data_IF_170472154128
#
_entry.id   IF_170472154128
#
_cell.length_a   1.000
_cell.length_b   1.000
_cell.length_c   1.000
_cell.angle_alpha   90.00
_cell.angle_beta   90.00
_cell.angle_gamma   90.00
#
_symmetry.space_group_name_H-M   'P 1'
#
loop_
_entity.id
_entity.type
_entity.pdbx_description
1 polymer ?
#
# COMPACT_ATOMS: atom_id res chain seq x y z
N UNK A 1 6.37 -6.36 35.08
CA UNK A 1 6.06 -4.87 34.89
C UNK A 1 4.63 -4.61 34.34
N UNK A 2 3.77 -3.88 35.22
CA UNK A 2 2.03 -3.32 34.71
C UNK A 2 2.83 -2.38 33.84
N UNK A 3 1.59 -2.29 32.38
CA UNK A 3 1.62 -1.47 31.74
C UNK A 3 1.16 -0.21 32.31
N UNK A 4 1.51 0.97 32.42
CA UNK A 4 0.81 2.01 32.52
C UNK A 4 -0.53 2.30 31.65
N UNK A 5 -1.35 2.60 32.70
CA UNK A 5 -3.12 2.41 32.64
C UNK A 5 -3.47 3.57 31.30
N UNK A 6 -3.12 4.51 31.60
CA UNK A 6 -3.18 5.82 30.66
C UNK A 6 -2.36 5.38 29.11
N UNK A 7 -1.42 4.34 28.79
CA UNK A 7 -0.82 4.39 27.79
C UNK A 7 -1.67 3.33 27.12
N UNK A 8 -2.57 2.25 27.84
CA UNK A 8 -2.93 1.19 27.35
C UNK A 8 -4.34 1.74 26.94
N UNK A 9 -5.05 2.74 27.88
CA UNK A 9 -6.21 3.68 27.03
C UNK A 9 -5.98 4.54 25.77
N UNK A 10 -5.13 4.99 25.91
CA UNK A 10 -4.48 5.72 24.53
C UNK A 10 -4.15 5.01 23.11
N UNK A 11 -3.64 3.61 23.95
CA UNK A 11 -3.11 2.84 22.49
C UNK A 11 -5.12 2.21 22.83
N UNK A 12 -5.41 1.81 23.15
CA UNK A 12 -7.30 1.28 22.65
C UNK A 12 -7.60 2.08 22.02
N UNK A 13 -8.16 3.37 22.00
CA UNK A 13 -8.32 4.56 21.30
C UNK A 13 -7.95 4.63 20.11
N UNK A 14 -6.56 4.58 20.09
CA UNK A 14 -5.88 4.96 18.76
C UNK A 14 -6.79 3.76 17.72
N UNK A 15 -6.37 2.58 18.21
CA UNK A 15 -6.94 1.38 17.36
C UNK A 15 -8.60 1.60 17.14
N UNK A 16 -9.10 1.78 18.09
CA UNK A 16 -10.74 2.06 17.87
C UNK A 16 -10.69 2.93 16.70
N UNK A 17 -10.06 4.17 17.00
CA UNK A 17 -10.70 5.52 15.53
C UNK A 17 -9.77 4.49 14.32
N UNK A 18 -8.55 3.46 14.49
CA UNK A 18 -8.13 3.29 13.45
C UNK A 18 -8.50 2.51 12.65
N UNK A 19 -9.29 1.39 13.60
CA UNK A 19 -10.04 0.01 12.56
C UNK A 19 -11.63 0.44 12.52
N UNK A 20 -12.12 1.13 13.20
CA UNK A 20 -13.43 1.19 13.09
C UNK A 20 -13.99 2.82 12.15
N UNK A 21 -13.50 4.03 12.17
CA UNK A 21 -13.75 5.28 11.65
C UNK A 21 -13.11 5.25 10.06
N UNK A 22 -13.55 5.76 9.21
CA UNK A 22 -12.87 6.53 8.05
C UNK A 22 -12.11 7.27 8.04
N UNK A 23 -11.92 7.86 9.12
CA UNK A 23 -11.16 9.11 9.25
C UNK A 23 -9.30 8.46 8.83
N UNK A 24 -9.39 9.49 8.37
CA UNK A 24 -7.25 9.71 8.05
C UNK A 24 -6.51 9.46 9.15
N UNK A 25 -5.40 9.09 9.07
CA UNK A 25 -4.24 8.74 9.91
C UNK A 25 -3.96 10.34 10.54
N UNK A 26 -3.62 11.35 9.68
CA UNK A 26 -3.42 12.47 9.99
C UNK A 26 -4.24 12.61 10.44
N UNK A 27 -6.05 12.97 10.70
CA UNK A 27 -6.91 13.17 11.49
C UNK A 27 -7.19 12.59 12.78
N UNK A 28 -6.65 11.04 12.62
CA UNK A 28 -6.84 10.62 13.76
C UNK A 28 -5.71 11.24 14.47
N UNK A 29 -4.52 11.67 14.37
CA UNK A 29 -3.38 12.19 15.45
C UNK A 29 -3.56 13.53 15.64
N UNK A 30 -4.23 14.16 14.84
CA UNK A 30 -4.64 15.34 15.21
C UNK A 30 -5.76 15.52 16.39
N UNK A 31 -6.29 14.60 16.26
CA UNK A 31 -7.54 14.82 16.92
C UNK A 31 -7.04 14.30 18.47
N UNK A 32 -6.26 13.48 18.52
CA UNK A 32 -5.69 12.75 19.73
C UNK A 32 -4.34 13.65 20.55
N UNK A 33 -4.08 14.95 19.75
CA UNK A 33 -3.03 15.36 19.92
C UNK A 33 -1.72 14.69 19.94
N UNK A 34 -1.21 13.40 18.92
CA UNK A 34 -0.34 12.96 18.94
C UNK A 34 0.46 13.13 17.63
N UNK A 35 1.84 13.21 17.64
CA UNK A 35 2.48 13.30 16.58
C UNK A 35 2.45 11.77 15.54
N UNK A 36 2.36 11.88 14.52
CA UNK A 36 1.93 10.45 13.19
C UNK A 36 2.82 9.59 13.31
N UNK A 37 4.38 9.49 13.87
CA UNK A 37 4.97 8.90 14.86
C UNK A 37 4.69 7.53 15.63
N UNK A 38 4.26 8.69 16.96
CA UNK A 38 3.52 8.06 18.32
C UNK A 38 2.12 7.47 17.72
N UNK A 39 1.56 7.68 17.28
CA UNK A 39 0.40 7.23 16.74
C UNK A 39 0.89 5.85 15.70
N UNK A 40 1.73 5.54 15.05
CA UNK A 40 2.14 4.04 14.42
C UNK A 40 2.27 3.42 15.82
N UNK A 41 3.05 4.12 16.55
CA UNK A 41 3.97 3.13 17.45
C UNK A 41 3.10 2.64 18.75
N UNK A 42 1.93 2.92 18.29
CA UNK A 42 0.26 2.47 19.31
C UNK A 42 -0.68 1.20 18.15
N UNK A 43 -0.60 1.75 16.92
CA UNK A 43 -1.26 0.90 16.11
C UNK A 43 -1.23 -0.78 16.46
N UNK A 44 -2.09 -1.55 15.97
CA UNK A 44 -1.81 -3.16 15.94
C UNK A 44 -2.66 -3.64 15.30
N UNK A 45 -2.26 -4.65 14.56
CA UNK A 45 -2.69 -5.52 13.52
C UNK A 45 -4.09 -6.04 14.01
N UNK A 46 -5.58 -5.94 13.40
CA UNK A 46 -6.33 -6.38 13.11
C UNK A 46 -6.78 -8.26 13.64
N UNK A 47 -6.58 -8.47 14.24
CA UNK A 47 -6.30 -10.01 14.27
C UNK A 47 -8.04 -10.87 14.04
N UNK A 48 -7.58 -12.06 13.00
CA UNK A 48 -9.06 -12.72 12.54
C UNK A 48 -9.51 -13.63 13.18
N UNK A 49 -10.33 -14.44 13.32
CA UNK A 49 -10.96 -16.07 13.49
C UNK A 49 -10.47 -16.67 13.02
N UNK A 50 -9.27 -16.83 12.44
CA UNK A 50 -9.01 -18.00 11.35
C UNK A 50 -7.20 -18.13 11.96
N UNK A 51 -6.58 -19.20 11.26
CA UNK A 51 -5.19 -19.95 12.06
C UNK A 51 -4.48 -19.82 10.25
N UNK A 52 -3.24 -19.95 10.59
CA UNK A 52 -2.25 -19.54 9.39
C UNK A 52 -2.45 -21.35 9.42
N UNK A 53 -2.01 -21.64 7.83
CA UNK A 53 -2.10 -22.74 7.16
C UNK A 53 -0.95 -23.65 6.92
N UNK A 54 0.25 -22.69 7.32
CA UNK A 54 1.88 -23.27 6.98
C UNK A 54 2.32 -23.31 8.87
N UNK A 55 1.33 -22.83 9.69
CA UNK A 55 2.32 -22.46 11.17
C UNK A 55 1.52 -22.79 11.91
N UNK A 56 0.23 -22.64 12.09
CA UNK A 56 -1.01 -22.71 13.09
C UNK A 56 -1.19 -21.32 14.01
N UNK A 57 -0.29 -20.12 13.70
CA UNK A 57 -0.19 -18.82 14.13
C UNK A 57 -1.78 -17.98 13.95
N UNK A 58 -1.41 -16.92 14.62
CA UNK A 58 -2.50 -16.03 14.49
C UNK A 58 -2.39 -15.07 12.81
N UNK A 59 -3.51 -14.93 12.26
CA UNK A 59 -3.82 -14.15 10.85
C UNK A 59 -3.96 -12.70 11.73
N UNK A 60 -3.80 -11.75 10.72
CA UNK A 60 -4.74 -10.70 10.81
C UNK A 60 -4.67 -9.57 9.56
N UNK A 61 -5.14 -8.78 9.66
CA UNK A 61 -4.85 -7.40 8.74
C UNK A 61 -3.47 -6.57 9.49
N UNK A 62 -2.47 -6.30 8.91
CA UNK A 62 -1.79 -4.98 8.91
C UNK A 62 -2.04 -3.82 8.73
N UNK A 63 -3.01 -3.64 7.85
CA UNK A 63 -3.36 -1.92 7.68
C UNK A 63 -4.81 -2.36 7.20
N UNK A 64 -5.52 -1.09 7.21
CA UNK A 64 -6.64 -0.99 6.17
C UNK A 64 -6.80 -1.33 4.85
N UNK A 65 -5.91 -0.96 4.26
CA UNK A 65 -6.01 -1.75 2.84
C UNK A 65 -5.63 -3.16 2.82
N UNK A 66 -4.84 -3.68 3.32
CA UNK A 66 -5.00 -5.25 3.71
C UNK A 66 -6.55 -5.25 3.63
N UNK A 67 -7.31 -5.23 5.21
CA UNK A 67 -8.60 -5.13 5.30
C UNK A 67 -9.57 -4.94 4.01
N UNK A 68 -9.29 -3.99 3.24
CA UNK A 68 -10.22 -3.41 2.06
C UNK A 68 -10.07 -4.16 1.44
N UNK A 69 -8.37 -5.08 0.82
CA UNK A 69 -8.75 -5.86 -0.17
C UNK A 69 -8.35 -7.89 0.59
N UNK A 70 -9.03 -8.11 1.55
CA UNK A 70 -8.87 -9.26 1.86
C UNK A 70 -7.57 -9.63 2.53
N UNK A 71 -6.64 -9.13 2.10
CA UNK A 71 -5.14 -9.54 2.58
C UNK A 71 -4.46 -9.86 3.86
N UNK A 72 -4.64 -11.14 4.50
CA UNK A 72 -4.21 -11.72 5.97
C UNK A 72 -3.01 -11.40 5.74
N UNK A 73 -2.20 -11.46 6.81
CA UNK A 73 -0.88 -11.69 6.93
C UNK A 73 -0.70 -12.81 8.58
N UNK A 74 0.08 -13.69 8.62
CA UNK A 74 0.49 -14.55 9.40
C UNK A 74 1.78 -14.08 10.65
N UNK A 75 1.42 -13.53 11.68
CA UNK A 75 2.10 -12.87 12.58
C UNK A 75 3.58 -13.37 13.30
N UNK A 76 3.18 -14.57 12.89
CA UNK A 76 4.26 -15.85 13.43
C UNK A 76 5.32 -16.39 12.45
N UNK A 77 5.13 -16.22 11.32
CA UNK A 77 5.66 -17.26 9.96
C UNK A 77 5.63 -15.89 8.57
N UNK A 78 4.88 -15.00 9.06
CA UNK A 78 4.60 -14.09 7.61
C UNK A 78 4.13 -14.79 6.61
N UNK A 79 3.79 -15.58 6.46
CA UNK A 79 3.00 -15.75 5.40
C UNK A 79 2.01 -14.47 5.08
N UNK A 80 1.09 -14.86 3.45
CA UNK A 80 0.29 -13.91 3.32
C UNK A 80 -0.34 -14.85 2.47
N UNK A 81 -2.19 -14.30 2.08
CA UNK A 81 -2.95 -15.21 1.26
C UNK A 81 -4.23 -14.10 1.89
N UNK A 82 -5.25 -15.00 0.85
CA UNK A 82 -6.51 -14.03 0.59
C UNK A 82 -7.33 -14.35 1.87
N UNK A 83 -8.66 -13.96 2.27
CA UNK A 83 -8.91 -13.74 3.52
C UNK A 83 -10.57 -14.85 2.89
N UNK A 84 -10.68 -15.55 1.68
CA UNK A 84 -11.14 -16.30 0.84
C UNK A 84 -11.00 -17.63 0.57
N UNK A 85 -8.90 -17.66 0.41
CA UNK A 85 -8.54 -18.51 0.52
C UNK A 85 -8.03 -19.04 1.96
N UNK A 86 -8.77 -18.83 3.60
CA UNK A 86 -8.29 -19.22 5.14
C UNK A 86 -9.82 -19.75 5.08
N UNK A 87 -9.45 -21.44 5.32
CA UNK A 87 -10.74 -21.59 6.08
C UNK A 87 -10.85 -21.27 6.96
N UNK A 88 -12.37 -20.73 7.72
CA UNK A 88 -13.00 -19.70 9.12
C UNK A 88 -12.30 -18.16 8.95
N UNK A 89 -12.10 -17.74 7.45
CA UNK A 89 -11.72 -16.22 6.92
C UNK A 89 -13.11 -15.91 7.14
N UNK A 90 -13.20 -14.47 8.21
CA UNK A 90 -14.19 -13.58 8.38
C UNK A 90 -14.78 -13.10 7.09
N UNK A 91 -15.51 -12.76 6.74
CA UNK A 91 -16.70 -12.29 5.34
C UNK A 91 -16.12 -11.20 5.32
N UNK A 92 -15.17 -10.63 4.92
CA UNK A 92 -14.72 -9.69 4.16
C UNK A 92 -15.81 -9.24 3.35
N UNK A 93 -17.36 -8.29 3.56
CA UNK A 93 -17.89 -7.19 2.29
C UNK A 93 -16.70 -6.53 1.82
N UNK A 94 -16.33 -7.11 0.11
CA UNK A 94 -15.37 -5.94 -0.50
C UNK A 94 -16.45 -4.74 -0.74
N UNK A 95 -15.56 -3.63 -0.12
CA UNK A 95 -16.06 -2.29 -0.52
C UNK A 95 -15.83 -2.18 -1.90
N UNK A 96 -17.31 -1.99 -3.06
CA UNK A 96 -17.09 -1.77 -4.15
C UNK A 96 -15.81 -0.65 -4.68
N UNK A 97 -15.07 -0.94 -5.57
CA UNK A 97 -13.66 -0.41 -5.70
C UNK A 97 -14.40 1.27 -6.35
N UNK A 98 -14.09 1.95 -5.39
CA UNK A 98 -14.81 3.08 -6.39
C UNK A 98 -13.87 3.26 -7.69
N UNK A 99 -14.81 3.20 -9.02
CA UNK A 99 -14.28 3.43 -10.33
C UNK A 99 -13.73 4.53 -10.74
N UNK A 100 -12.33 5.13 -10.55
CA UNK A 100 -12.01 5.73 -10.66
C UNK A 100 -12.24 6.19 -12.36
N UNK A 101 -13.18 6.88 -12.82
CA UNK A 101 -13.19 7.57 -14.32
C UNK A 101 -12.25 8.89 -14.33
N UNK A 102 -10.87 8.50 -14.35
CA UNK A 102 -10.63 9.37 -14.72
C UNK A 102 -10.59 9.58 -16.59
N UNK A 103 -11.97 10.16 -17.03
CA UNK A 103 -12.16 10.07 -18.53
C UNK A 103 -12.26 11.66 -18.82
N UNK A 104 -11.10 11.96 -19.21
CA UNK A 104 -10.12 12.94 -20.50
C UNK A 104 -11.64 14.23 -20.16
N UNK A 105 -10.98 15.46 -19.56
CA UNK A 105 -10.76 16.63 -20.14
C UNK A 105 -9.98 16.81 -21.26
N UNK A 106 -10.79 16.94 -22.46
CA UNK A 106 -10.18 17.02 -24.34
C UNK A 106 -10.17 18.52 -24.40
N UNK A 107 -8.78 19.00 -24.02
CA UNK A 107 -8.58 20.84 -24.31
C UNK A 107 -8.33 21.02 -25.29
N UNK A 108 -9.31 21.05 -26.58
CA UNK A 108 -9.04 21.04 -27.58
C UNK A 108 -9.15 22.88 -27.67
N UNK A 109 -8.27 23.67 -27.79
CA UNK A 109 -7.74 24.86 -28.47
C UNK A 109 -7.20 25.05 -29.38
N UNK A 110 -7.51 25.52 -30.17
CA UNK A 110 -6.76 25.94 -31.68
C UNK A 110 -6.77 27.65 -31.74
N UNK A 111 -4.85 27.66 -32.55
CA UNK A 111 -4.56 28.83 -31.98
C UNK A 111 -3.70 28.97 -32.62
N UNK A 112 -3.62 29.05 -34.27
CA UNK A 112 -2.61 29.61 -35.63
C UNK A 112 -1.51 30.93 -35.21
N UNK A 113 -0.21 31.09 -34.98
CA UNK A 113 0.18 32.03 -35.78
C UNK A 113 1.62 31.50 -35.68
N UNK A 114 2.17 31.70 -36.61
CA UNK A 114 3.81 31.84 -37.09
C UNK A 114 4.24 33.61 -37.48
N UNK A 115 5.24 34.01 -37.11
CA UNK A 115 5.86 33.89 -38.51
C UNK A 115 7.55 34.25 -37.79
N UNK A 116 8.35 33.72 -38.93
CA UNK A 116 9.86 33.85 -39.43
C UNK A 116 10.65 34.53 -38.45
N UNK A 117 12.25 34.65 -38.34
CA UNK A 117 13.52 33.81 -39.33
C UNK A 117 14.25 33.97 -38.60
N UNK A 118 15.82 32.84 -38.11
CA UNK A 118 17.28 32.61 -39.39
C UNK A 118 18.05 32.27 -38.33
N UNK A 119 18.51 31.84 -39.42
CA UNK A 119 20.25 31.40 -39.44
C UNK A 119 20.65 29.87 -38.91
N UNK A 120 21.11 29.38 -40.06
CA UNK A 120 22.31 28.80 -40.82
C UNK A 120 23.20 28.14 -39.62
N UNK A 121 23.47 26.89 -40.10
CA UNK A 121 24.35 25.67 -39.85
C UNK A 121 23.94 24.72 -41.23
N UNK A 122 25.09 24.14 -41.38
CA UNK A 122 25.55 23.34 -42.81
C UNK A 122 25.50 21.50 -41.82
N UNK A 123 25.29 21.04 -43.12
CA UNK A 123 25.21 19.44 -43.33
C UNK A 123 26.65 19.14 -42.11
N UNK A 124 26.33 17.73 -41.44
CA UNK A 124 27.36 16.83 -40.82
C UNK A 124 26.38 15.51 -40.96
N UNK A 125 26.53 14.30 -41.88
CA UNK A 125 26.41 13.16 -41.60
C UNK A 125 26.49 12.69 -40.72
N UNK A 126 25.93 11.82 -39.72
CA UNK A 126 26.58 11.12 -38.38
C UNK A 126 25.15 10.50 -37.78
N UNK A 127 25.91 9.02 -38.39
CA UNK A 127 25.06 7.50 -37.85
C UNK A 127 24.71 6.90 -36.32
N UNK A 128 23.83 6.52 -36.21
CA UNK A 128 23.70 5.82 -35.41
C UNK A 128 24.12 5.73 -33.28
N UNK A 129 23.55 5.58 -32.45
CA UNK A 129 23.29 4.18 -32.10
C UNK A 129 22.34 4.22 -30.97
N UNK A 130 21.22 3.19 -31.05
CA UNK A 130 20.37 3.07 -29.83
C UNK A 130 20.80 2.33 -28.42
N UNK A 131 20.53 2.99 -27.29
CA UNK A 131 20.61 2.48 -25.98
C UNK A 131 19.40 1.64 -25.61
N UNK A 132 19.57 0.38 -26.24
CA UNK A 132 18.28 -0.54 -25.46
C UNK A 132 18.92 -0.94 -24.08
N UNK A 133 18.41 -0.43 -22.98
CA UNK A 133 18.64 -0.88 -21.66
C UNK A 133 17.73 -1.92 -21.69
N UNK A 134 18.45 -3.11 -21.55
CA UNK A 134 17.89 -4.48 -20.91
C UNK A 134 18.51 -4.70 -19.99
N UNK A 135 18.02 -4.73 -19.13
CA UNK A 135 17.62 -4.87 -17.61
C UNK A 135 17.30 -6.43 -17.41
N UNK A 136 18.06 -7.58 -17.47
CA UNK A 136 18.21 -9.29 -17.38
C UNK A 136 19.12 -9.79 -16.08
N UNK A 137 17.84 -10.32 -15.31
CA UNK A 137 18.42 -11.56 -14.11
C UNK A 137 18.60 -10.80 -12.62
N UNK A 138 17.63 -11.50 -12.05
CA UNK A 138 17.53 -12.49 -11.56
C UNK A 138 18.84 -13.14 -9.95
N UNK A 139 17.42 -13.10 -9.11
CA UNK A 139 18.41 -13.12 -7.63
C UNK A 139 17.19 -13.82 -6.45
N UNK A 140 16.22 -14.88 -6.34
CA UNK A 140 15.52 -15.36 -6.23
C UNK A 140 15.40 -16.95 -6.20
N UNK A 141 16.52 -17.40 -6.63
CA UNK A 141 16.07 -19.21 -6.78
C UNK A 141 17.14 -19.97 -6.10
N UNK A 142 17.83 -19.39 -4.37
CA UNK A 142 18.75 -20.23 -4.76
C UNK A 142 18.70 -20.68 -2.56
N UNK A 143 17.19 -20.32 -2.26
CA UNK A 143 17.14 -20.64 -0.83
C UNK A 143 16.39 -21.73 -0.49
N UNK A 144 16.01 -22.43 -1.48
CA UNK A 144 15.11 -23.65 -1.45
C UNK A 144 15.88 -25.00 -1.30
N UNK A 145 16.90 -25.25 -1.22
CA UNK A 145 17.61 -25.89 -1.82
C UNK A 145 18.63 -26.39 -0.15
N UNK A 146 18.31 -25.70 1.06
CA UNK A 146 19.13 -25.87 2.31
C UNK A 146 18.42 -26.54 3.37
N UNK A 147 17.38 -26.83 3.11
CA UNK A 147 16.53 -27.45 4.44
C UNK A 147 15.73 -28.37 3.75
#
# INVERSE_FOLDING_TARGET
MARDPAESDLRREANRRYWETSESVNGIAEAMELSKGRLYGLLESLPVEATCPECGGVLAFEHRTARDRGVLTCQSCGFEGGADEVEGGTEVRPHPAASRQRGAARTSGAGSVRPASRGSGPAGDGLVVGALLVGVAAGLALGRWLR
#
